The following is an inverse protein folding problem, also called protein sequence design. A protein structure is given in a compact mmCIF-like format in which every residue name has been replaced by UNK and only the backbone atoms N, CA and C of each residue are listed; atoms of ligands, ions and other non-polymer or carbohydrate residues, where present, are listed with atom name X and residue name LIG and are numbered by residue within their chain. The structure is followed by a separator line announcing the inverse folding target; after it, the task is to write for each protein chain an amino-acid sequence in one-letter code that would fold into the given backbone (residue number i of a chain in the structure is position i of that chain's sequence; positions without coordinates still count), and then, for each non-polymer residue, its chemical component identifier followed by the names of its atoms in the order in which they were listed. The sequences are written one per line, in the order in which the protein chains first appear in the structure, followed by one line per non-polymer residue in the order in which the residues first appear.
data_IF_467466155359
#
_entry.id   IF_467466155359
#
_cell.length_a   1.000
_cell.length_b   1.000
_cell.length_c   1.000
_cell.angle_alpha   90.00
_cell.angle_beta   90.00
_cell.angle_gamma   90.00
#
_symmetry.space_group_name_H-M   'P 1'
#
loop_
_entity.id
_entity.type
_entity.pdbx_description
1 polymer ?
#
# COMPACT_ATOMS: atom_id res chain seq x y z
N UNK A 1 -53.40 27.12 29.30
CA UNK A 1 -53.55 26.29 30.51
C UNK A 1 -51.99 25.37 31.44
N UNK A 2 -52.01 25.68 32.41
CA UNK A 2 -50.85 25.09 33.20
C UNK A 2 -50.78 23.61 33.73
N UNK A 3 -50.15 22.77 33.72
CA UNK A 3 -49.68 21.97 35.10
C UNK A 3 -49.34 20.43 34.17
N UNK A 4 -47.99 19.44 34.39
CA UNK A 4 -46.80 19.95 34.74
C UNK A 4 -47.06 18.51 36.05
N UNK A 5 -46.30 17.19 35.54
CA UNK A 5 -45.87 16.44 37.07
C UNK A 5 -47.05 15.69 37.95
N UNK A 6 -46.42 14.26 37.92
CA UNK A 6 -45.92 13.61 39.27
C UNK A 6 -45.29 12.75 38.37
N UNK A 7 -44.15 12.47 39.37
CA UNK A 7 -42.94 11.32 38.98
C UNK A 7 -42.72 10.89 40.43
N UNK A 8 -42.88 9.89 40.69
CA UNK A 8 -42.00 8.88 41.61
C UNK A 8 -41.76 7.14 41.27
N UNK A 9 -40.20 7.19 41.17
CA UNK A 9 -39.14 6.58 42.12
C UNK A 9 -39.57 5.05 42.09
N UNK A 10 -38.28 4.41 41.53
CA UNK A 10 -37.30 3.85 42.13
C UNK A 10 -36.75 2.59 42.91
N UNK A 11 -36.45 1.64 42.10
CA UNK A 11 -35.57 0.77 42.85
C UNK A 11 -34.57 -0.57 42.40
N UNK A 12 -33.35 -0.40 42.60
CA UNK A 12 -32.33 -1.78 43.32
C UNK A 12 -32.31 -3.04 42.62
N UNK A 13 -31.67 -3.13 42.27
CA UNK A 13 -30.60 -4.12 42.77
C UNK A 13 -29.71 -4.69 41.57
N UNK A 14 -28.10 -4.61 42.10
CA UNK A 14 -27.01 -5.19 41.69
C UNK A 14 -26.76 -6.82 41.99
N UNK A 15 -25.92 -7.81 41.21
CA UNK A 15 -25.23 -8.75 42.04
C UNK A 15 -24.38 -9.57 41.06
N UNK A 16 -23.99 -10.16 40.31
CA UNK A 16 -22.27 -10.57 40.92
C UNK A 16 -22.71 -11.94 41.25
N UNK A 17 -21.48 -13.16 40.30
CA UNK A 17 -20.60 -14.10 41.08
C UNK A 17 -20.90 -15.61 41.11
N UNK A 18 -19.90 -16.04 40.14
CA UNK A 18 -19.58 -17.28 41.11
C UNK A 18 -19.69 -18.79 40.63
N UNK A 19 -18.75 -19.25 39.64
CA UNK A 19 -17.86 -20.79 40.03
C UNK A 19 -19.20 -22.25 40.47
N UNK A 20 -18.93 -22.90 39.27
CA UNK A 20 -18.42 -24.41 40.49
C UNK A 20 -17.85 -25.70 39.05
N UNK A 21 -17.12 -25.54 39.50
CA UNK A 21 -16.46 -26.76 38.76
C UNK A 21 -17.06 -28.55 38.43
N UNK A 22 -16.30 -28.98 37.47
CA UNK A 22 -16.76 -31.03 37.71
C UNK A 22 -15.50 -31.05 36.61
N UNK A 23 -14.26 -31.62 37.04
CA UNK A 23 -13.74 -33.04 37.48
C UNK A 23 -12.72 -33.29 36.11
N UNK A 24 -11.22 -33.41 36.13
CA UNK A 24 -10.23 -34.60 35.44
C UNK A 24 -10.28 -35.62 35.60
N UNK A 25 -10.32 -36.61 34.61
CA UNK A 25 -9.95 -37.85 34.96
C UNK A 25 -9.04 -38.30 33.52
N UNK A 26 -7.76 -38.39 34.64
CA UNK A 26 -6.67 -38.64 33.17
C UNK A 26 -6.56 -40.16 33.46
N UNK A 27 -6.15 -41.20 32.70
CA UNK A 27 -5.83 -41.98 32.59
C UNK A 27 -5.04 -42.76 31.39
N UNK A 28 -3.67 -43.22 31.32
CA UNK A 28 -2.84 -43.63 30.50
C UNK A 28 -2.85 -44.71 30.28
N UNK A 29 -2.99 -45.62 29.02
CA UNK A 29 -1.99 -46.27 28.73
C UNK A 29 -2.17 -46.85 27.14
N UNK A 30 -1.28 -47.09 26.56
CA UNK A 30 -0.93 -48.65 25.60
C UNK A 30 -1.61 -48.27 24.31
N UNK A 31 -0.56 -48.32 22.96
CA UNK A 31 -0.51 -48.31 21.61
C UNK A 31 -0.79 -49.92 21.26
N UNK A 32 -1.60 -49.96 20.05
CA UNK A 32 -1.15 -50.75 19.39
C UNK A 32 -0.26 -49.99 17.66
N UNK A 33 0.47 -50.63 16.83
CA UNK A 33 1.11 -49.84 15.50
C UNK A 33 -0.11 -50.44 14.67
N UNK A 34 -0.41 -49.30 13.93
CA UNK A 34 -1.38 -49.90 12.50
C UNK A 34 0.08 -49.29 11.27
N UNK A 35 0.25 -50.13 9.81
CA UNK A 35 1.38 -49.71 8.44
C UNK A 35 0.20 -48.98 8.24
N UNK A 36 1.89 -47.75 8.40
CA UNK A 36 1.16 -46.44 7.17
C UNK A 36 2.31 -46.82 5.74
N UNK A 37 1.71 -46.39 4.27
CA UNK A 37 1.70 -46.51 2.96
C UNK A 37 3.16 -46.16 3.19
N UNK A 38 4.26 -46.30 2.66
CA UNK A 38 5.64 -45.96 1.88
C UNK A 38 4.61 -45.29 0.90
N UNK A 39 5.30 -43.62 0.75
CA UNK A 39 5.35 -43.01 -0.43
C UNK A 39 6.56 -42.71 -0.62
N UNK A 40 7.72 -43.08 -1.75
CA UNK A 40 8.60 -42.56 -2.23
C UNK A 40 8.89 -40.91 -2.23
N UNK A 41 10.18 -40.15 -1.43
CA UNK A 41 10.90 -39.18 -1.75
C UNK A 41 10.69 -38.90 -3.21
N UNK A 42 11.06 -37.30 -3.38
CA UNK A 42 12.16 -36.52 -3.79
C UNK A 42 11.37 -35.42 -4.81
N UNK A 43 11.94 -33.94 -3.95
CA UNK A 43 11.90 -32.81 -4.62
C UNK A 43 12.90 -31.85 -3.45
N UNK A 44 13.95 -32.33 -3.15
CA UNK A 44 15.40 -31.24 -3.09
C UNK A 44 15.62 -30.86 -3.98
N UNK A 45 15.56 -29.30 -3.78
CA UNK A 45 16.48 -28.53 -4.90
C UNK A 45 15.50 -26.89 -4.27
N UNK A 46 15.88 -26.70 -2.76
CA UNK A 46 16.09 -25.08 -2.46
C UNK A 46 17.39 -25.28 -2.80
N UNK A 47 18.36 -24.88 -3.34
CA UNK A 47 19.67 -24.83 -3.20
C UNK A 47 19.59 -23.49 -3.39
N UNK A 48 20.24 -23.31 -2.17
CA UNK A 48 20.75 -22.14 -1.03
C UNK A 48 21.82 -22.13 -2.46
N UNK A 49 22.22 -20.69 -3.20
CA UNK A 49 22.90 -20.36 -4.04
C UNK A 49 23.94 -19.70 -3.52
N UNK A 50 24.74 -20.30 -2.83
CA UNK A 50 26.00 -20.11 -2.16
C UNK A 50 26.56 -18.96 -3.66
N UNK A 51 26.94 -17.92 -3.45
CA UNK A 51 27.38 -16.67 -4.51
C UNK A 51 28.73 -17.53 -5.20
N UNK A 52 28.41 -18.37 -5.91
CA UNK A 52 30.10 -18.54 -6.60
C UNK A 52 30.20 -17.15 -7.71
N UNK A 53 31.43 -16.82 -6.98
CA UNK A 53 31.99 -15.47 -7.52
C UNK A 53 31.74 -15.71 -9.66
N UNK A 54 31.27 -15.51 -10.54
CA UNK A 54 30.97 -15.23 -11.58
C UNK A 54 31.88 -14.73 -12.98
N UNK A 55 32.18 -15.56 -13.57
CA UNK A 55 33.93 -15.47 -14.41
C UNK A 55 34.05 -14.07 -14.86
N UNK A 56 34.83 -13.42 -14.79
CA UNK A 56 34.78 -11.81 -15.21
C UNK A 56 34.36 -11.96 -16.89
N UNK A 57 34.90 -12.69 -17.67
CA UNK A 57 34.78 -13.23 -19.25
C UNK A 57 33.64 -13.96 -19.71
N UNK A 58 32.72 -14.21 -19.05
CA UNK A 58 31.34 -14.72 -19.07
C UNK A 58 30.27 -13.72 -19.97
N UNK A 59 30.43 -14.44 -21.49
CA UNK A 59 29.17 -13.18 -22.03
C UNK A 59 28.09 -13.22 -21.76
N UNK A 60 27.06 -13.92 -21.04
CA UNK A 60 26.23 -14.18 -20.58
C UNK A 60 25.31 -12.64 -19.43
N UNK A 61 24.00 -12.89 -19.91
CA UNK A 61 23.39 -11.42 -18.75
C UNK A 61 23.39 -12.05 -17.37
N UNK A 62 23.25 -11.37 -16.76
CA UNK A 62 22.67 -11.79 -15.27
C UNK A 62 21.58 -12.20 -15.32
N UNK A 63 21.20 -13.18 -14.02
CA UNK A 63 20.00 -14.15 -14.16
C UNK A 63 19.21 -13.08 -13.01
N UNK A 64 18.51 -13.13 -12.88
CA UNK A 64 17.43 -12.27 -11.58
C UNK A 64 17.87 -11.36 -11.63
N UNK A 65 17.90 -10.36 -12.90
CA UNK A 65 18.17 -8.50 -12.96
C UNK A 65 16.54 -8.30 -12.71
N UNK A 66 16.18 -7.19 -12.29
CA UNK A 66 15.19 -6.89 -12.03
C UNK A 66 14.30 -6.00 -13.76
N UNK A 67 13.41 -6.14 -13.84
CA UNK A 67 12.31 -6.18 -15.03
C UNK A 67 12.18 -4.52 -14.88
N UNK A 68 12.04 -3.49 -16.30
CA UNK A 68 11.88 -2.65 -15.71
C UNK A 68 10.64 -1.91 -15.10
N UNK A 69 9.43 -2.55 -14.79
CA UNK A 69 8.76 -2.55 -14.75
C UNK A 69 8.40 -2.86 -12.84
N UNK A 70 9.48 -3.87 -12.60
CA UNK A 70 9.57 -4.14 -11.32
C UNK A 70 10.71 -2.86 -10.71
N UNK A 71 11.63 -2.27 -11.73
CA UNK A 71 12.33 -1.32 -10.69
C UNK A 71 11.51 -0.27 -10.86
N UNK A 72 10.66 0.24 -12.25
CA UNK A 72 9.78 1.97 -11.45
C UNK A 72 9.36 1.69 -10.54
N UNK A 73 8.21 0.18 -10.01
CA UNK A 73 7.46 0.22 -9.19
C UNK A 73 7.88 0.52 -7.68
N UNK A 74 9.58 -0.21 -8.26
CA UNK A 74 10.53 -0.55 -6.72
C UNK A 74 10.73 1.36 -6.19
N UNK A 75 11.54 2.09 -7.05
CA UNK A 75 11.54 3.19 -6.99
C UNK A 75 10.43 4.02 -6.31
N UNK A 76 8.77 3.57 -6.57
CA UNK A 76 7.91 4.53 -6.28
C UNK A 76 8.04 3.88 -4.77
N UNK A 77 8.24 2.52 -4.80
CA UNK A 77 8.14 2.06 -2.94
C UNK A 77 9.22 2.79 -2.29
N UNK A 78 10.41 3.03 -2.55
CA UNK A 78 11.46 3.52 -2.16
C UNK A 78 11.17 4.81 -2.03
N UNK A 79 10.55 5.30 -2.51
CA UNK A 79 10.20 7.06 -2.81
C UNK A 79 8.96 7.07 -1.14
N UNK A 80 7.88 6.14 -1.19
CA UNK A 80 7.36 6.29 0.13
C UNK A 80 7.97 6.41 0.75
N UNK A 81 8.94 5.64 1.15
CA UNK A 81 9.92 5.74 2.62
C UNK A 81 10.21 6.56 3.67
N UNK A 82 10.40 8.11 1.99
CA UNK A 82 9.96 9.00 2.40
C UNK A 82 9.09 10.03 3.58
N UNK A 83 7.84 9.20 2.94
CA UNK A 83 7.07 9.99 3.40
C UNK A 83 6.77 9.62 4.80
N UNK A 84 6.47 11.29 6.31
CA UNK A 84 6.71 11.35 7.38
C UNK A 84 4.99 10.81 7.86
N UNK A 85 4.01 10.41 7.23
CA UNK A 85 2.36 10.18 7.60
C UNK A 85 2.68 8.84 7.80
N UNK A 86 2.36 8.97 9.22
CA UNK A 86 2.09 7.90 10.01
C UNK A 86 0.98 6.47 10.11
N UNK A 87 0.07 6.84 9.41
CA UNK A 87 -1.08 5.96 8.67
C UNK A 87 -0.61 5.30 7.35
N UNK A 88 -0.13 6.28 6.26
CA UNK A 88 -0.02 5.74 4.82
C UNK A 88 1.01 6.67 4.17
N UNK A 89 2.07 5.47 3.31
CA UNK A 89 2.99 6.12 2.90
C UNK A 89 2.76 5.66 1.59
N UNK A 90 2.87 6.67 0.81
CA UNK A 90 2.57 6.32 -0.80
C UNK A 90 3.99 7.06 -1.57
N UNK A 91 3.71 6.25 -2.79
CA UNK A 91 5.29 6.92 -3.62
C UNK A 91 4.75 6.86 -4.94
N UNK A 92 5.31 7.58 -5.71
CA UNK A 92 5.12 7.66 -7.56
C UNK A 92 6.33 7.93 -7.71
N UNK A 93 6.40 7.13 -9.42
CA UNK A 93 7.54 7.65 -9.92
C UNK A 93 6.88 7.63 -11.90
N UNK A 94 7.10 8.94 -12.14
CA UNK A 94 6.70 9.04 -13.47
C UNK A 94 8.28 8.85 -14.29
N UNK A 95 8.14 7.91 -15.53
CA UNK A 95 8.65 7.56 -16.63
C UNK A 95 8.46 7.75 -17.70
N UNK A 96 9.03 8.13 -18.57
CA UNK A 96 9.42 8.51 -19.94
C UNK A 96 9.10 7.29 -20.68
N UNK A 97 8.63 6.89 -21.98
CA UNK A 97 8.70 6.07 -22.83
C UNK A 97 9.68 5.46 -23.06
N UNK A 98 11.35 5.78 -22.62
CA UNK A 98 12.03 5.39 -23.16
C UNK A 98 12.88 5.08 -21.66
N UNK A 99 12.06 4.36 -20.85
CA UNK A 99 12.75 4.66 -19.25
C UNK A 99 13.42 5.56 -18.82
N UNK A 100 13.34 6.80 -19.17
CA UNK A 100 14.37 7.33 -18.31
C UNK A 100 12.90 7.96 -17.26
N UNK A 101 13.50 8.24 -15.87
CA UNK A 101 12.48 8.69 -14.55
C UNK A 101 12.80 10.29 -14.71
N UNK A 102 11.55 10.71 -14.97
CA UNK A 102 11.88 12.76 -15.34
C UNK A 102 10.99 12.94 -13.63
N UNK A 103 10.35 12.41 -13.02
CA UNK A 103 9.63 12.89 -12.02
C UNK A 103 9.27 11.85 -10.88
N UNK A 104 9.85 12.30 -9.47
CA UNK A 104 9.36 11.25 -8.31
C UNK A 104 8.57 11.95 -7.08
N UNK A 105 7.75 11.24 -6.81
CA UNK A 105 7.07 11.52 -5.34
C UNK A 105 6.98 10.55 -4.25
N UNK A 106 5.87 11.36 -3.38
CA UNK A 106 5.72 10.85 -2.03
C UNK A 106 4.51 11.61 -1.31
N UNK A 107 3.91 11.23 -0.38
CA UNK A 107 2.93 12.48 -0.22
C UNK A 107 3.54 12.76 1.32
N UNK A 108 2.98 14.12 1.20
CA UNK A 108 3.72 15.02 2.26
C UNK A 108 3.00 16.15 2.54
N UNK A 109 3.48 17.09 3.34
CA UNK A 109 3.04 18.42 2.74
C UNK A 109 3.74 19.50 2.13
N UNK A 110 3.26 20.92 1.61
CA UNK A 110 3.67 21.14 0.49
C UNK A 110 5.31 22.26 1.15
N UNK A 111 6.11 22.15 -0.25
CA UNK A 111 7.45 22.96 0.49
C UNK A 111 7.38 23.74 1.00
N UNK A 112 8.22 23.87 1.80
CA UNK A 112 8.47 25.24 2.77
C UNK A 112 7.40 25.32 4.06
N UNK A 113 6.37 24.60 4.19
CA UNK A 113 5.33 23.66 5.27
C UNK A 113 5.95 22.87 6.18
N UNK A 114 6.58 23.35 7.39
CA UNK A 114 7.23 22.36 8.39
C UNK A 114 6.22 21.20 8.91
N UNK A 115 6.39 20.14 8.93
CA UNK A 115 5.88 18.66 9.44
C UNK A 115 5.55 18.58 11.00
N UNK A 116 6.40 19.88 12.02
CA UNK A 116 6.45 19.82 13.22
C UNK A 116 5.45 20.47 13.59
N UNK A 117 4.95 21.84 12.46
CA UNK A 117 3.84 22.54 12.77
C UNK A 117 2.24 22.07 12.49
N UNK A 118 2.11 21.49 11.65
CA UNK A 118 1.01 21.09 11.41
C UNK A 118 0.63 19.39 11.50
N UNK A 119 -0.47 19.12 11.73
CA UNK A 119 -1.04 17.67 12.82
C UNK A 119 -1.40 16.99 11.74
N UNK A 120 -0.74 15.71 12.11
CA UNK A 120 -0.82 14.66 10.95
C UNK A 120 -1.67 13.72 11.51
N UNK A 121 -2.38 13.69 12.73
CA UNK A 121 -3.42 13.23 12.94
C UNK A 121 -4.92 13.35 12.44
N UNK A 122 -5.26 11.67 12.03
CA UNK A 122 -6.65 12.10 11.82
C UNK A 122 -8.01 12.19 12.73
N UNK A 123 -7.42 12.69 13.99
CA UNK A 123 -8.40 13.08 14.73
C UNK A 123 -8.54 14.70 14.49
N UNK A 124 -7.81 15.26 13.93
CA UNK A 124 -8.01 17.08 13.22
C UNK A 124 -8.99 17.04 11.80
N UNK A 125 -8.45 15.47 11.42
CA UNK A 125 -9.58 15.35 10.40
C UNK A 125 -11.05 15.69 10.50
N UNK A 126 -11.17 14.79 11.95
CA UNK A 126 -12.87 14.66 12.25
C UNK A 126 -13.45 15.69 13.16
N UNK A 127 -12.85 16.74 13.56
CA UNK A 127 -12.98 17.37 14.25
C UNK A 127 -12.84 18.77 13.43
N UNK A 128 -11.55 19.18 12.59
CA UNK A 128 -11.87 20.20 11.79
C UNK A 128 -11.90 20.46 10.88
N UNK A 129 -11.87 19.27 10.44
CA UNK A 129 -11.94 18.89 8.25
C UNK A 129 -10.92 19.16 8.06
N UNK A 130 -9.23 19.47 8.16
CA UNK A 130 -8.16 20.08 7.94
C UNK A 130 -7.18 19.08 7.54
N UNK A 131 -7.08 17.88 8.17
CA UNK A 131 -5.59 17.47 8.52
C UNK A 131 -4.92 16.46 7.01
N UNK A 132 -6.09 15.90 6.41
CA UNK A 132 -5.77 15.58 4.77
C UNK A 132 -5.95 16.34 4.22
N UNK A 133 -6.47 17.94 4.33
CA UNK A 133 -6.16 19.07 3.73
C UNK A 133 -5.10 19.36 3.15
N UNK A 134 -3.95 19.50 3.88
CA UNK A 134 -2.89 19.80 3.55
C UNK A 134 -1.93 18.79 2.93
N UNK A 135 -1.56 17.49 2.93
CA UNK A 135 -1.27 16.90 2.21
C UNK A 135 -1.61 16.43 0.93
N UNK A 136 -0.04 17.00 0.20
CA UNK A 136 0.02 16.90 -1.14
C UNK A 136 0.08 15.39 -1.72
N UNK A 137 -0.47 14.67 -2.69
CA UNK A 137 -0.59 12.86 -2.73
C UNK A 137 0.83 12.29 -3.59
N UNK A 138 1.25 11.55 -3.62
CA UNK A 138 2.35 11.34 -4.37
C UNK A 138 2.52 11.41 -5.52
N UNK A 139 1.26 11.20 -6.22
CA UNK A 139 1.33 11.68 -8.08
C UNK A 139 1.37 13.11 -8.36
N UNK A 140 1.04 14.10 -7.49
CA UNK A 140 0.56 15.49 -7.82
C UNK A 140 2.30 15.64 -7.76
N UNK A 141 2.66 15.07 -6.56
CA UNK A 141 4.42 15.46 -6.10
C UNK A 141 5.29 15.28 -6.90
N UNK A 142 5.16 13.89 -8.15
CA UNK A 142 6.02 13.40 -9.15
C UNK A 142 5.67 14.10 -10.21
N UNK A 143 4.23 14.41 -10.48
CA UNK A 143 3.87 15.57 -11.54
C UNK A 143 4.68 17.09 -11.35
N UNK A 144 4.61 17.19 -10.02
CA UNK A 144 5.35 18.91 -10.34
C UNK A 144 6.96 18.57 -10.05
N UNK A 145 7.49 17.46 -9.66
CA UNK A 145 8.89 17.28 -9.39
C UNK A 145 9.29 16.73 -10.88
N UNK A 146 9.43 16.92 -11.73
CA UNK A 146 9.48 16.20 -13.25
C UNK A 146 10.80 17.31 -13.60
N UNK A 147 11.43 18.05 -13.34
CA UNK A 147 12.54 18.50 -13.78
C UNK A 147 12.54 19.25 -14.54
N UNK A 148 11.49 19.77 -15.04
CA UNK A 148 10.88 20.56 -16.05
C UNK A 148 10.05 19.48 -17.43
N UNK A 149 10.76 18.51 -17.77
CA UNK A 149 10.42 17.64 -18.73
C UNK A 149 9.01 17.39 -18.77
N UNK A 150 8.36 17.43 -19.54
CA UNK A 150 6.41 17.00 -20.15
C UNK A 150 6.10 15.41 -19.40
N UNK A 151 4.91 16.13 -18.40
CA UNK A 151 4.34 14.68 -18.09
C UNK A 151 3.92 13.95 -19.30
N UNK A 152 2.92 14.40 -20.58
CA UNK A 152 2.44 14.80 -21.17
C UNK A 152 3.21 13.44 -22.40
N UNK A 153 1.85 11.84 -22.25
CA UNK A 153 2.23 10.83 -23.00
C UNK A 153 3.22 10.11 -22.44
N UNK A 154 3.36 10.64 -21.04
CA UNK A 154 4.68 9.26 -20.47
C UNK A 154 3.95 8.48 -19.20
N UNK A 155 4.35 8.07 -18.55
CA UNK A 155 3.93 6.74 -17.61
C UNK A 155 3.98 7.14 -16.31
N UNK A 156 3.27 6.74 -15.49
CA UNK A 156 2.85 6.87 -13.94
C UNK A 156 2.88 5.35 -13.25
N UNK A 157 4.02 5.31 -12.60
CA UNK A 157 3.67 3.99 -11.70
C UNK A 157 3.81 4.67 -10.29
N UNK A 158 2.72 4.17 -9.85
CA UNK A 158 2.00 4.41 -8.72
C UNK A 158 1.91 3.24 -7.16
N UNK A 159 2.46 2.97 -6.07
CA UNK A 159 1.96 2.03 -5.15
C UNK A 159 0.50 2.19 -4.65
N UNK A 160 0.22 3.17 -5.07
CA UNK A 160 -1.79 3.10 -4.65
C UNK A 160 -1.92 3.86 -5.87
N UNK A 161 -3.46 3.15 -6.11
CA UNK A 161 -4.33 3.78 -7.15
C UNK A 161 -4.71 5.03 -6.55
N UNK A 162 -5.05 6.14 -7.87
CA UNK A 162 -5.23 7.04 -7.68
C UNK A 162 -6.43 7.87 -7.30
N UNK A 163 -6.53 8.77 -6.26
CA UNK A 163 -8.06 9.14 -6.18
C UNK A 163 -8.17 9.99 -7.25
N UNK A 164 -9.68 10.38 -6.80
CA UNK A 164 -10.10 11.41 -7.74
C UNK A 164 -9.58 12.68 -8.20
N UNK A 165 -9.31 13.15 -7.54
CA UNK A 165 -8.22 14.34 -7.25
C UNK A 165 -7.17 14.45 -8.04
N UNK A 166 -6.40 13.45 -7.40
CA UNK A 166 -4.89 13.06 -8.53
C UNK A 166 -4.99 12.10 -10.08
N UNK A 167 -6.23 11.70 -10.19
CA UNK A 167 -6.74 11.40 -11.59
C UNK A 167 -7.42 12.68 -12.47
N UNK A 168 -7.90 13.70 -11.93
CA UNK A 168 -7.49 15.38 -12.63
C UNK A 168 -6.47 15.75 -12.91
N UNK A 169 -5.50 15.95 -12.14
CA UNK A 169 -4.08 15.66 -12.39
C UNK A 169 -3.20 15.81 -13.45
N UNK A 170 -3.26 14.02 -12.90
CA UNK A 170 -2.49 13.04 -14.31
C UNK A 170 -3.46 13.31 -15.77
N UNK A 171 -5.01 13.43 -15.50
CA UNK A 171 -5.21 13.92 -16.98
C UNK A 171 -4.84 15.30 -17.44
N UNK A 172 -4.92 15.94 -16.80
CA UNK A 172 -4.36 17.25 -17.02
C UNK A 172 -3.61 18.10 -17.33
N UNK A 173 -1.98 16.72 -16.64
CA UNK A 173 -0.46 16.77 -17.20
C UNK A 173 -0.55 16.28 -18.40
N UNK A 174 -1.56 15.07 -19.11
CA UNK A 174 -1.49 14.42 -20.06
C UNK A 174 -1.06 12.96 -19.88
N UNK A 175 -0.13 12.47 -18.57
CA UNK A 175 -0.53 11.28 -18.68
C UNK A 175 -0.65 9.95 -19.43
N UNK A 176 -0.35 9.41 -20.39
CA UNK A 176 -0.97 7.93 -21.03
C UNK A 176 -1.05 6.60 -20.22
N UNK A 177 -0.44 6.67 -18.74
CA UNK A 177 -0.52 5.53 -18.25
C UNK A 177 -0.22 5.48 -17.01
N UNK A 178 -1.13 4.66 -16.52
CA UNK A 178 -1.22 4.55 -14.77
C UNK A 178 -0.97 3.11 -14.35
N UNK A 179 0.13 2.89 -13.65
CA UNK A 179 0.63 1.17 -13.29
C UNK A 179 0.72 1.18 -11.53
N UNK A 180 -0.16 0.84 -11.34
CA UNK A 180 -0.34 0.62 -9.82
C UNK A 180 0.02 0.00 -8.77
N UNK A 181 -0.07 -0.63 -7.90
CA UNK A 181 0.42 -1.97 -7.22
C UNK A 181 -0.78 -1.93 -6.16
N UNK A 182 -1.00 -1.27 -5.00
CA UNK A 182 -2.50 -1.53 -4.57
C UNK A 182 -3.97 -1.33 -4.48
N UNK A 183 -5.24 -1.60 -4.93
CA UNK A 183 -5.94 -0.88 -5.12
C UNK A 183 -6.58 -1.29 -3.67
N UNK A 184 -7.27 0.07 -3.00
CA UNK A 184 -8.06 0.10 -1.87
C UNK A 184 -9.07 -0.80 -2.42
N UNK A 185 -9.39 -2.24 -1.82
CA UNK A 185 -10.84 -2.98 -2.11
C UNK A 185 -11.76 -2.53 -1.42
N UNK A 186 -12.61 -1.55 -1.62
CA UNK A 186 -13.35 -0.95 -0.95
C UNK A 186 -14.68 -2.04 -1.06
N UNK A 187 -15.60 -2.74 -0.36
CA UNK A 187 -16.78 -3.13 -0.48
C UNK A 187 -17.69 -1.77 -0.62
N UNK A 188 -17.73 -1.69 -1.96
CA UNK A 188 -18.54 -0.88 -2.77
C UNK A 188 -18.77 0.62 -2.58
N UNK A 189 -18.23 1.52 -1.79
CA UNK A 189 -19.21 2.73 -1.77
C UNK A 189 -17.79 4.16 -1.63
N UNK A 190 -16.44 3.69 -1.96
CA UNK A 190 -15.58 5.06 -2.05
C UNK A 190 -15.57 5.61 -3.61
N UNK A 191 -16.64 6.72 -3.09
CA UNK A 191 -17.05 6.96 -4.44
C UNK A 191 -16.11 8.20 -4.88
N UNK A 192 -14.81 8.20 -4.42
CA UNK A 192 -13.74 8.68 -5.01
C UNK A 192 -12.94 8.06 -6.01
N UNK A 193 -12.76 6.59 -5.57
CA UNK A 193 -11.91 5.98 -6.88
C UNK A 193 -13.05 5.11 -7.59
N UNK A 194 -14.23 5.20 -7.32
CA UNK A 194 -15.21 5.03 -8.33
C UNK A 194 -14.84 6.23 -9.68
N UNK A 195 -15.00 7.24 -9.17
CA UNK A 195 -14.95 8.75 -10.03
C UNK A 195 -13.82 8.75 -10.21
N UNK A 196 -12.55 8.19 -10.11
CA UNK A 196 -10.76 8.06 -10.61
C UNK A 196 -11.26 6.92 -11.89
N UNK A 197 -11.86 5.95 -11.38
CA UNK A 197 -12.02 5.06 -12.70
C UNK A 197 -12.38 5.69 -13.71
N UNK A 198 -13.88 6.52 -13.25
CA UNK A 198 -14.29 7.19 -14.70
C UNK A 198 -14.01 7.80 -15.13
N UNK A 199 -12.76 8.63 -14.64
CA UNK A 199 -12.78 10.29 -15.38
C UNK A 199 -11.34 9.57 -16.44
N UNK A 200 -9.97 8.32 -15.43
CA UNK A 200 -8.98 8.16 -15.77
C UNK A 200 -9.66 7.01 -17.66
N UNK A 201 -11.23 6.42 -17.36
CA UNK A 201 -11.57 5.66 -18.38
C UNK A 201 -12.19 6.93 -19.80
N UNK A 202 -12.84 7.82 -18.92
CA UNK A 202 -13.31 8.69 -20.34
C UNK A 202 -12.18 9.55 -20.83
N UNK A 203 -11.04 9.54 -20.15
CA UNK A 203 -9.47 10.62 -20.79
C UNK A 203 -8.82 9.81 -21.64
N UNK A 204 -9.37 8.58 -21.78
CA UNK A 204 -8.93 7.31 -22.41
C UNK A 204 -7.25 7.27 -21.72
N UNK A 205 -6.91 7.59 -20.57
CA UNK A 205 -5.82 7.09 -19.89
C UNK A 205 -5.54 5.22 -19.01
N UNK A 206 -4.51 4.99 -19.84
CA UNK A 206 -4.39 3.74 -19.56
C UNK A 206 -4.33 3.33 -18.41
N UNK A 207 -4.89 2.02 -18.24
CA UNK A 207 -4.77 1.78 -16.20
C UNK A 207 -4.40 0.12 -16.32
N UNK A 208 -3.86 -0.29 -15.50
CA UNK A 208 -2.89 -1.10 -15.18
C UNK A 208 -2.61 -1.89 -14.05
N UNK A 209 -2.93 -3.09 -13.35
CA UNK A 209 -2.04 -3.23 -11.74
C UNK A 209 -1.03 -4.02 -12.59
N UNK A 210 0.28 -3.30 -11.53
CA UNK A 210 1.46 -4.03 -11.69
C UNK A 210 1.48 -5.44 -11.07
N UNK A 211 2.01 -6.44 -11.70
CA UNK A 211 2.12 -8.14 -11.35
C UNK A 211 3.53 -8.14 -11.31
N UNK A 212 4.48 -8.07 -10.15
CA UNK A 212 5.69 -8.15 -9.65
C UNK A 212 6.27 -9.30 -10.22
N UNK A 213 7.15 -9.23 -10.82
CA UNK A 213 8.23 -10.73 -11.14
C UNK A 213 9.04 -11.56 -10.32
N UNK A 214 9.50 -10.76 -9.40
CA UNK A 214 9.96 -10.88 -8.00
C UNK A 214 8.97 -10.69 -6.92
N UNK A 215 9.09 -11.63 -5.44
CA UNK A 215 8.79 -11.26 -3.95
C UNK A 215 8.98 -10.40 -3.45
N UNK A 216 10.13 -10.07 -3.33
CA UNK A 216 10.89 -8.35 -2.97
C UNK A 216 12.23 -8.32 -3.55
N UNK A 217 12.52 -7.10 -3.02
CA UNK A 217 13.67 -6.20 -3.64
C UNK A 217 14.62 -6.00 -2.27
N UNK A 218 15.91 -6.25 -2.12
CA UNK A 218 16.43 -6.13 -0.74
C UNK A 218 17.48 -5.16 -1.47
N UNK A 219 17.74 -4.27 -0.60
CA UNK A 219 18.93 -3.37 -0.80
C UNK A 219 19.84 -3.42 0.31
N UNK A 220 20.88 -4.16 0.34
CA UNK A 220 22.29 -3.96 1.32
C UNK A 220 23.10 -2.85 1.04
N UNK A 221 23.81 -2.31 1.87
CA UNK A 221 24.58 -1.11 1.67
C UNK A 221 26.07 -1.72 2.22
N UNK A 222 26.38 -2.96 2.67
CA UNK A 222 27.40 -3.66 3.45
C UNK A 222 27.20 -5.31 2.58
#
# INVERSE_FOLDING_TARGET
MISAKDFVLVSISAALGALSSVIAFRFISSSPKGPRPRCFSASENASVEGSQARSPFDPSKRKGYLSWDDYFMAIAFLSAKRSKDPNRQVGACLVSQNGIILGIGYNGFPRGCSDDKLPWAKLFVLIFGFSGSYVVHAEVNAILNTNHASAAGQRLYVTMFPCNECAKVIIQSGVSEVIYFIEKRVNNSDAAYTASHKLLSLAGVKVRKHHPQMADITLKFE
#
